data_IF_388687061137
#
_entry.id   IF_388687061137
#
_cell.length_a   1.000
_cell.length_b   1.000
_cell.length_c   1.000
_cell.angle_alpha   90.00
_cell.angle_beta   90.00
_cell.angle_gamma   90.00
#
_symmetry.space_group_name_H-M   'P 1'
#
loop_
_entity.id
_entity.type
_entity.pdbx_description
1 polymer ?
#
# COMPACT_ATOMS: atom_id res chain seq x y z
N UNK A 1 -5.85 0.59 10.95
CA UNK A 1 -6.82 1.61 11.77
C UNK A 1 -6.99 2.84 10.90
N UNK A 2 -5.89 3.38 10.41
CA UNK A 2 -6.03 4.34 9.44
C UNK A 2 -7.36 4.57 8.50
N UNK A 3 -7.23 3.02 7.85
CA UNK A 3 -8.40 2.56 6.99
C UNK A 3 -9.94 2.45 7.19
N UNK A 4 -9.86 1.87 9.26
CA UNK A 4 -11.26 2.08 9.29
C UNK A 4 -11.43 3.63 9.66
N UNK A 5 -10.87 4.09 10.22
CA UNK A 5 -11.03 5.47 10.55
C UNK A 5 -11.78 6.12 9.45
N UNK A 6 -11.10 6.06 8.29
CA UNK A 6 -11.51 6.85 6.84
C UNK A 6 -13.02 6.01 6.38
N UNK A 7 -13.14 4.93 6.77
CA UNK A 7 -13.74 4.05 6.48
C UNK A 7 -15.81 4.49 7.13
N UNK A 8 -15.35 4.63 8.53
CA UNK A 8 -16.31 4.99 9.50
C UNK A 8 -16.67 6.98 9.03
N UNK A 9 -15.88 7.76 8.89
CA UNK A 9 -15.84 8.67 8.12
C UNK A 9 -16.89 8.77 7.43
N UNK A 10 -16.91 8.37 6.18
CA UNK A 10 -17.25 8.22 4.80
C UNK A 10 -18.40 7.66 4.64
N UNK A 11 -18.65 6.74 6.12
CA UNK A 11 -20.42 6.32 6.33
C UNK A 11 -20.98 6.99 6.64
N UNK A 12 -20.81 7.47 7.57
CA UNK A 12 -21.18 8.93 8.39
C UNK A 12 -21.77 9.84 7.49
N UNK A 13 -20.50 10.42 6.95
CA UNK A 13 -21.13 11.66 5.42
C UNK A 13 -22.03 11.19 4.87
N UNK A 14 -21.76 9.83 4.65
CA UNK A 14 -22.74 9.41 3.43
C UNK A 14 -24.59 9.00 3.66
N UNK A 15 -24.08 8.54 5.13
CA UNK A 15 -25.94 8.58 5.97
C UNK A 15 -26.52 9.68 6.23
N UNK A 16 -25.98 10.71 6.28
CA UNK A 16 -25.88 12.16 6.49
C UNK A 16 -26.32 12.76 5.20
N UNK A 17 -25.88 12.13 3.87
CA UNK A 17 -26.38 12.70 2.87
C UNK A 17 -27.41 12.09 2.36
N UNK A 18 -27.64 10.98 2.65
CA UNK A 18 -28.74 10.16 2.45
C UNK A 18 -30.28 10.63 3.03
N UNK A 19 -29.72 10.90 4.39
CA UNK A 19 -31.43 11.42 5.29
C UNK A 19 -31.58 12.99 4.40
N UNK A 20 -30.43 13.53 4.78
CA UNK A 20 -30.16 14.94 3.95
C UNK A 20 -31.37 15.14 2.71
N UNK A 21 -31.30 14.13 1.58
CA UNK A 21 -31.87 13.95 0.39
C UNK A 21 -33.70 13.76 0.88
N UNK A 22 -33.47 12.36 1.74
CA UNK A 22 -34.88 12.08 1.93
C UNK A 22 -35.80 12.91 2.58
N UNK A 23 -35.48 13.62 3.35
CA UNK A 23 -35.88 14.21 4.46
C UNK A 23 -36.54 16.06 3.78
N UNK A 24 -36.07 16.33 2.27
CA UNK A 24 -36.28 17.21 1.55
C UNK A 24 -35.75 18.40 2.60
N UNK A 25 -34.77 18.69 3.16
CA UNK A 25 -34.19 19.32 4.33
C UNK A 25 -33.47 20.48 4.01
N UNK A 26 -33.61 21.13 3.83
CA UNK A 26 -32.75 22.32 3.30
C UNK A 26 -31.38 22.66 3.99
N UNK A 27 -31.63 22.72 5.14
CA UNK A 27 -30.75 22.70 6.63
C UNK A 27 -30.08 21.54 6.54
N UNK A 28 -30.23 20.33 5.96
CA UNK A 28 -29.60 18.82 5.83
C UNK A 28 -28.74 19.30 4.68
N UNK A 29 -29.17 19.79 3.71
CA UNK A 29 -28.49 19.74 2.41
C UNK A 29 -27.35 21.24 2.66
N UNK A 30 -27.65 21.45 3.39
CA UNK A 30 -26.66 23.02 2.75
C UNK A 30 -25.45 22.27 4.03
N UNK A 31 -25.73 21.76 5.28
CA UNK A 31 -24.85 21.01 6.39
C UNK A 31 -24.00 19.68 5.26
N UNK A 32 -24.28 19.30 4.63
CA UNK A 32 -23.50 18.11 3.95
C UNK A 32 -22.81 18.52 2.94
N UNK A 33 -23.64 20.08 2.31
CA UNK A 33 -22.76 20.51 1.27
C UNK A 33 -21.39 21.43 1.91
N UNK A 34 -21.86 21.80 3.47
CA UNK A 34 -20.42 22.55 4.21
C UNK A 34 -19.21 21.37 4.49
N UNK A 35 -19.57 20.40 4.96
CA UNK A 35 -18.77 19.35 5.02
C UNK A 35 -18.04 18.87 3.92
N UNK A 36 -18.58 18.36 2.73
CA UNK A 36 -17.97 18.45 1.40
C UNK A 36 -16.93 19.41 1.25
N UNK A 37 -17.16 20.68 1.56
CA UNK A 37 -16.39 21.69 0.88
C UNK A 37 -14.96 21.68 2.07
N UNK A 38 -15.36 21.53 3.60
CA UNK A 38 -14.63 21.21 4.36
C UNK A 38 -13.52 20.35 4.30
N UNK A 39 -14.00 19.12 3.45
CA UNK A 39 -13.16 17.59 3.25
C UNK A 39 -12.53 18.04 1.94
N UNK A 40 -12.68 18.63 0.80
CA UNK A 40 -12.00 19.18 -0.54
C UNK A 40 -10.96 20.39 -0.07
N UNK A 41 -11.16 20.87 1.04
CA UNK A 41 -10.40 22.29 1.28
C UNK A 41 -8.88 21.34 1.67
N UNK A 42 -9.79 20.60 2.75
CA UNK A 42 -8.13 19.42 3.61
C UNK A 42 -7.48 18.67 2.80
N UNK A 43 -8.61 18.18 1.70
CA UNK A 43 -7.44 17.54 0.72
C UNK A 43 -6.53 18.04 0.06
N UNK A 44 -6.88 19.03 -0.81
CA UNK A 44 -5.92 20.44 -1.04
C UNK A 44 -4.71 20.14 -0.19
N UNK A 45 -5.04 20.92 1.51
CA UNK A 45 -3.80 20.63 1.86
C UNK A 45 -3.15 19.83 2.07
N UNK A 46 -3.70 18.68 2.17
CA UNK A 46 -2.53 17.25 2.43
C UNK A 46 -2.08 16.91 1.11
N UNK A 47 -2.63 17.45 0.14
CA UNK A 47 -1.83 17.54 -1.39
C UNK A 47 -0.82 18.09 -1.43
N UNK A 48 -0.89 19.48 -1.28
CA UNK A 48 0.23 20.94 -1.06
C UNK A 48 1.59 20.43 -0.04
N UNK A 49 0.73 20.26 1.31
CA UNK A 49 1.70 19.42 2.11
C UNK A 49 2.96 18.64 1.96
N UNK A 50 2.51 17.10 1.24
CA UNK A 50 2.66 16.08 0.27
C UNK A 50 3.79 16.28 -0.80
N UNK A 51 3.45 17.09 -1.34
CA UNK A 51 4.14 17.77 -2.38
C UNK A 51 5.72 18.34 -1.62
N UNK A 52 5.47 19.48 -1.06
CA UNK A 52 6.20 20.31 -0.29
C UNK A 52 7.23 19.40 0.59
N UNK A 53 6.79 18.30 1.76
CA UNK A 53 7.51 17.36 2.34
C UNK A 53 7.31 16.10 1.38
N UNK A 54 7.45 15.78 0.48
CA UNK A 54 7.85 14.67 -0.41
C UNK A 54 9.05 13.72 0.06
N UNK A 55 10.06 14.26 0.20
CA UNK A 55 11.64 13.33 0.80
C UNK A 55 11.08 12.79 2.08
N UNK A 56 10.09 13.69 2.83
CA UNK A 56 9.62 13.07 4.32
C UNK A 56 8.80 11.53 3.97
N UNK A 57 7.51 12.45 3.13
CA UNK A 57 6.91 11.08 2.90
C UNK A 57 7.46 9.75 2.55
N UNK A 58 8.66 10.48 1.14
CA UNK A 58 9.34 8.84 0.81
C UNK A 58 10.19 7.77 1.75
N UNK A 59 10.67 8.82 3.25
CA UNK A 59 11.48 8.62 4.40
C UNK A 59 10.52 7.51 5.15
N UNK A 60 9.39 8.16 5.49
CA UNK A 60 8.44 7.25 6.22
C UNK A 60 7.48 5.82 5.52
N UNK A 61 7.55 5.84 4.29
CA UNK A 61 6.95 4.79 3.36
C UNK A 61 8.11 3.73 3.73
N UNK A 62 9.54 4.54 2.88
CA UNK A 62 10.89 3.42 3.27
C UNK A 62 10.59 2.86 4.30
N UNK A 63 10.87 3.21 5.63
CA UNK A 63 10.52 2.83 7.02
C UNK A 63 9.74 1.77 6.91
N UNK A 64 8.88 2.30 6.73
CA UNK A 64 7.18 1.44 6.78
C UNK A 64 7.46 -0.01 6.40
N UNK A 65 7.81 0.10 5.08
CA UNK A 65 7.81 -1.09 3.72
C UNK A 65 8.99 -1.75 4.62
N UNK A 66 10.39 -1.56 5.02
CA UNK A 66 11.27 -2.11 5.59
C UNK A 66 10.95 -2.55 7.09
N UNK A 67 9.87 -2.13 7.72
CA UNK A 67 9.23 -2.91 8.86
C UNK A 67 8.51 -4.18 8.80
N UNK A 68 7.95 -3.26 7.68
CA UNK A 68 6.70 -4.95 7.65
C UNK A 68 7.85 -6.04 6.56
N UNK A 69 8.77 -5.59 5.99
CA UNK A 69 9.60 -6.66 5.59
C UNK A 69 10.21 -7.74 6.57
N UNK A 70 10.71 -7.17 7.44
CA UNK A 70 11.07 -7.70 8.95
C UNK A 70 10.21 -8.64 9.42
N UNK A 71 9.02 -8.13 9.36
CA UNK A 71 8.23 -9.21 10.45
C UNK A 71 7.64 -10.17 9.51
N UNK A 72 7.80 -10.23 8.13
CA UNK A 72 7.41 -11.91 7.02
C UNK A 72 7.89 -12.86 7.72
N UNK A 73 6.93 -13.64 7.72
CA UNK A 73 7.12 -15.30 8.45
C UNK A 73 6.69 -16.00 7.34
N UNK A 74 6.01 -15.98 6.05
CA UNK A 74 6.24 -16.66 4.84
C UNK A 74 4.43 -17.48 5.40
N UNK A 75 4.11 -17.10 6.14
CA UNK A 75 2.61 -17.83 6.41
C UNK A 75 1.70 -17.31 6.43
N UNK A 76 0.84 -17.94 5.72
CA UNK A 76 -0.61 -17.05 4.79
C UNK A 76 -1.54 -16.48 5.92
N UNK A 77 -0.99 -17.13 6.97
CA UNK A 77 -2.20 -16.66 8.41
C UNK A 77 -1.72 -14.91 9.27
N UNK A 78 -0.35 -15.02 8.59
CA UNK A 78 0.70 -13.67 9.51
C UNK A 78 -0.29 -12.57 8.43
N UNK A 79 -0.49 -11.03 8.80
CA UNK A 79 -0.83 -9.55 8.31
C UNK A 79 0.28 -9.54 7.77
N UNK A 80 1.26 -9.70 7.93
CA UNK A 80 2.54 -8.98 7.62
C UNK A 80 2.87 -9.79 6.15
N UNK A 81 2.98 -10.94 5.73
CA UNK A 81 3.10 -11.76 5.01
C UNK A 81 2.17 -11.65 4.15
N UNK A 82 0.71 -11.48 4.60
CA UNK A 82 -0.31 -11.23 3.41
C UNK A 82 0.15 -10.13 3.18
N UNK A 83 0.32 -8.95 3.38
CA UNK A 83 0.12 -7.91 2.85
C UNK A 83 1.43 -7.66 1.99
N UNK A 84 2.97 -8.36 2.50
CA UNK A 84 3.79 -8.07 1.53
C UNK A 84 3.22 -8.87 -0.14
N UNK A 85 2.45 -10.15 0.20
CA UNK A 85 2.59 -10.61 -1.26
C UNK A 85 1.59 -10.14 -2.10
N UNK A 86 0.05 -9.45 -1.61
CA UNK A 86 -0.38 -8.48 -2.05
C UNK A 86 0.48 -7.31 -2.43
N UNK A 87 0.96 -6.85 -2.18
CA UNK A 87 2.05 -5.64 -2.59
C UNK A 87 2.62 -5.83 -3.68
N UNK A 88 3.57 -7.48 -3.41
CA UNK A 88 4.38 -7.89 -4.80
C UNK A 88 3.92 -7.75 -6.27
N UNK A 89 2.52 -8.56 -5.92
CA UNK A 89 1.34 -9.28 -6.72
C UNK A 89 0.76 -8.39 -7.45
N UNK A 90 0.54 -6.81 -6.90
CA UNK A 90 -0.46 -5.75 -7.37
C UNK A 90 0.77 -5.05 -7.79
N UNK A 91 1.63 -4.85 -7.50
CA UNK A 91 2.65 -3.77 -7.81
C UNK A 91 3.79 -4.59 -8.81
N UNK A 92 3.65 -5.68 -9.06
CA UNK A 92 4.30 -6.20 -9.81
C UNK A 92 6.22 -6.10 -9.61
N UNK A 93 6.51 -5.90 -8.50
CA UNK A 93 7.96 -5.61 -8.03
C UNK A 93 8.24 -6.68 -6.80
N UNK A 94 9.47 -6.81 -6.49
CA UNK A 94 10.04 -8.03 -5.73
C UNK A 94 10.96 -7.32 -4.74
N UNK A 95 10.63 -7.55 -3.69
CA UNK A 95 11.81 -7.21 -2.42
C UNK A 95 11.15 -5.40 -2.17
N UNK A 96 12.18 -5.14 -1.81
CA UNK A 96 12.30 -3.43 -1.14
C UNK A 96 12.52 -2.34 -2.27
N UNK A 97 14.29 -2.74 -2.84
CA UNK A 97 14.84 -2.17 -3.74
C UNK A 97 14.94 -2.77 -4.75
N UNK A 98 15.33 -4.50 -4.93
CA UNK A 98 15.01 -5.69 -5.18
C UNK A 98 14.85 -7.13 -4.49
N UNK A 99 15.16 -8.14 -5.32
CA UNK A 99 15.12 -9.28 -5.19
C UNK A 99 16.09 -10.16 -4.29
N UNK A 100 17.33 -9.10 -4.46
CA UNK A 100 18.25 -9.54 -3.34
C UNK A 100 18.04 -9.28 -1.73
N UNK A 101 17.52 -8.14 -1.55
CA UNK A 101 16.34 -7.98 -0.08
C UNK A 101 16.00 -9.13 0.70
N UNK A 102 15.74 -9.79 0.26
CA UNK A 102 15.11 -11.13 1.07
C UNK A 102 16.03 -11.91 1.70
N UNK A 103 17.74 -11.34 0.91
CA UNK A 103 18.41 -12.58 1.67
C UNK A 103 19.12 -12.28 3.43
N UNK A 104 18.76 -10.64 3.05
CA UNK A 104 19.17 -10.25 4.66
C UNK A 104 17.51 -10.24 5.42
N UNK A 105 16.63 -11.10 4.91
CA UNK A 105 15.41 -11.29 6.12
C UNK A 105 15.71 -12.55 6.62
N UNK A 106 15.27 -12.50 8.08
CA UNK A 106 15.15 -13.66 8.71
C UNK A 106 14.69 -14.88 8.40
N UNK A 107 13.32 -14.51 7.47
CA UNK A 107 13.11 -15.58 6.73
C UNK A 107 13.43 -16.98 5.93
N UNK A 108 14.24 -15.66 5.29
CA UNK A 108 14.93 -16.48 4.07
C UNK A 108 16.15 -16.93 4.78
N UNK A 109 16.89 -16.90 5.51
CA UNK A 109 17.87 -17.44 6.97
C UNK A 109 17.63 -18.23 7.14
N UNK A 110 15.92 -18.63 7.86
CA UNK A 110 15.55 -19.65 8.60
C UNK A 110 14.82 -20.68 7.25
N UNK A 111 14.19 -20.35 6.44
CA UNK A 111 14.28 -21.37 5.39
C UNK A 111 14.57 -21.90 4.33
N UNK A 112 16.15 -21.34 4.55
CA UNK A 112 17.21 -22.42 3.78
C UNK A 112 16.76 -22.91 2.25
N UNK A 113 16.09 -22.27 1.68
CA UNK A 113 15.24 -23.05 0.03
C UNK A 113 15.88 -22.26 -0.94
N UNK A 114 16.79 -21.12 -0.41
CA UNK A 114 17.67 -19.80 -1.26
C UNK A 114 16.30 -19.75 -2.87
N UNK A 115 15.22 -19.31 -2.03
CA UNK A 115 14.06 -18.52 -2.48
C UNK A 115 13.48 -17.80 -2.13
N UNK A 116 13.01 -16.56 -3.04
CA UNK A 116 11.69 -15.33 -2.77
C UNK A 116 10.67 -16.24 -2.30
N UNK A 117 9.77 -15.34 -1.91
CA UNK A 117 8.42 -15.43 -1.96
C UNK A 117 8.17 -15.71 -3.04
N UNK A 118 6.77 -16.55 -3.28
CA UNK A 118 6.29 -16.48 -4.97
C UNK A 118 5.50 -15.64 -5.37
N UNK A 119 4.72 -14.70 -4.72
CA UNK A 119 4.69 -13.70 -5.15
C UNK A 119 5.84 -12.58 -5.37
N UNK A 120 6.85 -13.08 -6.01
CA UNK A 120 7.62 -11.97 -6.46
C UNK A 120 7.77 -12.44 -7.89
N UNK A 121 6.98 -13.81 -8.65
CA UNK A 121 7.33 -14.20 -9.54
C UNK A 121 6.26 -13.51 -10.77
N UNK A 122 6.39 -13.47 -11.83
CA UNK A 122 5.85 -12.95 -13.38
C UNK A 122 4.94 -13.89 -13.57
N UNK A 123 3.76 -12.86 -13.43
CA UNK A 123 2.50 -13.87 -14.26
C UNK A 123 2.91 -14.86 -15.45
N UNK A 124 4.04 -14.45 -16.56
CA UNK A 124 4.04 -15.10 -17.78
C UNK A 124 4.76 -16.31 -17.67
N UNK A 125 5.24 -16.57 -16.39
CA UNK A 125 5.90 -17.73 -16.09
C UNK A 125 4.97 -18.80 -15.39
N UNK A 126 4.93 -19.90 -16.16
CA UNK A 126 4.12 -21.31 -15.23
C UNK A 126 5.25 -21.96 -14.40
N UNK A 127 5.00 -22.67 -13.32
CA UNK A 127 5.63 -22.99 -12.54
C UNK A 127 6.45 -22.35 -11.46
N UNK A 128 6.58 -20.81 -11.72
CA UNK A 128 7.71 -20.13 -10.89
C UNK A 128 7.82 -20.64 -9.29
N UNK A 129 8.61 -20.78 -8.84
CA UNK A 129 8.82 -21.34 -7.88
C UNK A 129 9.71 -20.39 -6.48
N UNK A 130 10.22 -19.31 -7.24
CA UNK A 130 10.36 -18.01 -6.46
C UNK A 130 11.88 -18.27 -6.56
N UNK A 131 12.76 -19.38 -7.19
CA UNK A 131 14.16 -19.55 -6.94
C UNK A 131 15.00 -18.95 -7.17
N UNK A 132 16.12 -18.41 -6.89
CA UNK A 132 17.10 -17.60 -6.79
C UNK A 132 18.04 -18.13 -8.16
N UNK A 133 17.98 -18.95 -8.72
CA UNK A 133 19.01 -19.64 -9.75
C UNK A 133 18.31 -19.32 -11.34
N UNK A 134 17.20 -18.60 -11.08
CA UNK A 134 16.31 -17.82 -12.52
C UNK A 134 15.71 -16.59 -11.73
N UNK A 135 16.60 -15.78 -11.53
CA UNK A 135 15.99 -14.15 -11.36
C UNK A 135 15.53 -13.57 -12.38
N UNK A 136 15.39 -14.05 -13.98
CA UNK A 136 14.66 -13.54 -15.11
C UNK A 136 13.10 -14.00 -14.69
N UNK A 137 12.67 -14.82 -14.10
CA UNK A 137 11.30 -15.53 -13.76
C UNK A 137 10.78 -14.60 -12.55
N UNK A 138 11.47 -13.48 -11.72
CA UNK A 138 11.24 -12.71 -10.92
C UNK A 138 10.77 -11.24 -11.39
N UNK A 139 10.18 -10.47 -10.62
CA UNK A 139 10.42 -9.08 -10.64
C UNK A 139 11.33 -8.18 -10.50
N UNK A 140 11.81 -7.38 -11.74
CA UNK A 140 13.22 -6.70 -11.59
C UNK A 140 13.59 -5.52 -10.80
N UNK A 141 11.95 -4.68 -10.62
CA UNK A 141 11.72 -3.57 -9.35
C UNK A 141 11.56 -3.87 -8.30
N UNK A 142 12.09 -3.54 -7.13
CA UNK A 142 11.74 -3.24 -5.52
C UNK A 142 10.14 -2.69 -5.82
N UNK A 143 9.71 -2.84 -4.81
CA UNK A 143 8.79 -2.29 -4.44
C UNK A 143 8.51 -0.62 -3.23
N UNK A 144 9.09 -0.61 -3.39
CA UNK A 144 9.94 0.66 -2.53
C UNK A 144 9.77 2.29 -4.33
N UNK A 145 10.64 1.88 -5.20
CA UNK A 145 10.77 2.94 -5.94
C UNK A 145 9.67 2.67 -6.79
N UNK A 146 8.54 1.65 -6.83
CA UNK A 146 7.30 1.85 -7.80
C UNK A 146 6.40 2.47 -6.92
N UNK A 147 6.26 2.04 -5.38
CA UNK A 147 5.31 2.31 -4.69
C UNK A 147 5.66 4.40 -4.01
N UNK A 148 7.20 4.42 -4.34
CA UNK A 148 7.29 6.28 -3.99
C UNK A 148 6.92 6.56 -5.66
N UNK A 149 7.14 6.09 -6.96
CA UNK A 149 7.03 6.53 -8.14
C UNK A 149 5.52 6.82 -8.51
N UNK A 150 4.55 6.05 -7.66
CA UNK A 150 3.16 6.07 -7.89
C UNK A 150 2.68 7.26 -6.94
N UNK A 151 3.49 7.22 -5.86
CA UNK A 151 3.12 8.22 -5.16
C UNK A 151 3.35 10.07 -5.70
N UNK A 152 4.44 10.03 -6.12
CA UNK A 152 4.84 11.21 -7.31
C UNK A 152 3.49 11.03 -8.44
N UNK A 153 3.43 10.49 -9.13
CA UNK A 153 2.43 10.29 -10.19
C UNK A 153 1.10 10.75 -9.71
N UNK A 154 0.60 11.03 -8.29
CA UNK A 154 -0.75 11.72 -7.59
C UNK A 154 -0.46 12.71 -7.17
N UNK A 155 0.54 12.81 -6.71
CA UNK A 155 0.94 14.39 -6.08
C UNK A 155 1.40 15.51 -7.18
#
# INVERSE_FOLDING_TARGET
MVIIAVGTLLFVIGFIGCCATVRESRCGLVTFSAVLLLVFATEVVVVVLGYIYRAKVEAVVNHSIQKVYNEYKGTNTDAPSRAIDYVQRQLHCCGIHNYSDWMNTHWFIESKNNSVPVSCCKPSISNCTGTLMRPGDLYPEGCEVLVVKKLKDIM
#
